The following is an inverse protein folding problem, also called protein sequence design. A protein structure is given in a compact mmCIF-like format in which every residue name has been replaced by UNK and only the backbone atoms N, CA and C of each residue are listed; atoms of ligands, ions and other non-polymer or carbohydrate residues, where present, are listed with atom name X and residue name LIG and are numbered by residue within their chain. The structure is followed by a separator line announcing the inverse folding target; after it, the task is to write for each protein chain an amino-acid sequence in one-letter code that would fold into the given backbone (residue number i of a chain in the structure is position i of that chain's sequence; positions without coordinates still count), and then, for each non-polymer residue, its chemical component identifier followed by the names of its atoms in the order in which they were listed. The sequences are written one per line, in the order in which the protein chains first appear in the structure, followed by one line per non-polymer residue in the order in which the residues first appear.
data_IF_376571679675
#
_entry.id   IF_376571679675
#
_cell.length_a   1.000
_cell.length_b   1.000
_cell.length_c   1.000
_cell.angle_alpha   90.00
_cell.angle_beta   90.00
_cell.angle_gamma   90.00
#
_symmetry.space_group_name_H-M   'P 1'
#
loop_
_entity.id
_entity.type
_entity.pdbx_description
1 polymer ?
#
# COMPACT_ATOMS: atom_id res chain seq x y z
N UNK A 1 -15.41 -26.18 10.59
CA UNK A 1 -15.49 -25.32 9.58
C UNK A 1 -15.86 -25.74 7.83
N UNK A 2 -16.78 -25.83 7.13
CA UNK A 2 -17.38 -26.01 5.88
C UNK A 2 -16.12 -25.84 4.78
N UNK A 3 -15.73 -24.53 4.62
CA UNK A 3 -14.93 -24.08 3.57
C UNK A 3 -13.72 -23.56 3.83
N UNK A 4 -12.84 -24.69 2.72
CA UNK A 4 -11.47 -24.82 2.95
C UNK A 4 -10.96 -26.35 1.99
N UNK A 5 -9.70 -26.28 1.91
CA UNK A 5 -9.03 -27.27 1.63
C UNK A 5 -9.02 -28.25 2.36
N UNK A 6 -9.17 -30.04 2.13
CA UNK A 6 -9.33 -30.96 2.99
C UNK A 6 -8.24 -31.16 3.29
N UNK A 7 -7.97 -31.67 4.82
CA UNK A 7 -7.05 -32.30 5.21
C UNK A 7 -6.71 -33.81 4.68
N UNK A 8 -5.81 -33.94 3.63
CA UNK A 8 -5.42 -35.48 3.18
C UNK A 8 -5.87 -36.67 4.85
N UNK A 9 -6.60 -37.50 3.99
CA UNK A 9 -7.45 -38.36 5.20
C UNK A 9 -8.22 -38.40 6.01
N UNK A 10 -9.11 -36.92 6.32
CA UNK A 10 -9.96 -36.49 6.93
C UNK A 10 -10.63 -35.65 6.45
N UNK A 11 -11.63 -36.05 6.32
CA UNK A 11 -12.90 -34.94 5.32
C UNK A 11 -13.49 -33.98 6.32
N UNK A 12 -13.31 -34.03 7.57
CA UNK A 12 -14.03 -33.31 8.60
C UNK A 12 -13.42 -32.18 9.11
N UNK A 13 -11.89 -32.40 8.42
CA UNK A 13 -10.77 -31.11 8.51
C UNK A 13 -10.92 -30.19 7.25
N UNK A 14 -10.24 -28.81 7.43
CA UNK A 14 -9.60 -27.93 6.53
C UNK A 14 -8.39 -27.82 7.01
N UNK A 15 -7.72 -27.58 6.24
CA UNK A 15 -6.44 -26.79 6.35
C UNK A 15 -6.72 -25.39 6.83
N UNK A 16 -5.77 -24.75 7.55
CA UNK A 16 -5.75 -23.63 8.05
C UNK A 16 -5.00 -22.65 7.01
N UNK A 17 -5.60 -21.33 7.07
CA UNK A 17 -5.05 -20.24 5.71
C UNK A 17 -4.15 -20.05 5.60
N UNK A 18 -3.40 -19.90 6.57
CA UNK A 18 -2.27 -19.48 6.73
C UNK A 18 -0.84 -20.59 6.32
N UNK A 19 -1.48 -21.83 6.45
CA UNK A 19 -0.44 -22.78 5.28
C UNK A 19 -0.81 -23.49 3.83
N UNK A 20 -2.13 -23.26 3.08
CA UNK A 20 -2.38 -22.82 1.99
C UNK A 20 -2.20 -22.11 0.95
N UNK A 21 -2.36 -20.96 1.66
CA UNK A 21 -2.97 -19.60 0.80
C UNK A 21 -1.18 -19.40 0.55
N UNK A 22 -0.40 -19.12 1.07
CA UNK A 22 1.06 -19.52 0.31
C UNK A 22 1.41 -20.37 -1.06
N UNK A 23 0.63 -21.46 -0.64
CA UNK A 23 1.16 -22.97 -1.68
C UNK A 23 0.01 -22.31 -3.04
N UNK A 24 -0.92 -21.50 -2.97
CA UNK A 24 -1.47 -21.42 -3.71
C UNK A 24 -0.76 -20.39 -4.74
N UNK A 25 0.66 -20.00 -4.86
CA UNK A 25 1.70 -19.57 -5.11
C UNK A 25 2.30 -20.84 -6.60
N UNK A 26 2.42 -21.40 -5.89
CA UNK A 26 3.02 -22.60 -6.83
C UNK A 26 1.88 -23.56 -7.32
N UNK A 27 0.38 -22.96 -7.33
CA UNK A 27 -0.80 -24.15 -7.78
C UNK A 27 -0.72 -23.11 -8.88
N UNK A 28 -0.89 -21.72 -8.53
CA UNK A 28 -1.65 -21.23 -9.92
C UNK A 28 -0.23 -21.06 -10.91
N UNK A 29 1.10 -21.19 -10.72
CA UNK A 29 2.28 -21.13 -11.60
C UNK A 29 2.24 -22.67 -12.22
N UNK A 30 1.63 -23.78 -11.42
CA UNK A 30 1.08 -24.83 -11.93
C UNK A 30 0.44 -24.92 -12.91
N UNK A 31 -0.79 -24.06 -12.66
CA UNK A 31 -1.82 -24.11 -13.74
C UNK A 31 -1.45 -23.41 -15.42
N UNK A 32 -1.29 -22.19 -15.29
CA UNK A 32 -0.25 -21.28 -15.87
C UNK A 32 0.53 -22.04 -16.73
N UNK A 33 1.56 -23.08 -16.68
CA UNK A 33 2.23 -24.14 -17.00
C UNK A 33 1.71 -25.07 -18.10
N UNK A 34 0.85 -25.87 -17.30
CA UNK A 34 0.13 -26.48 -18.05
C UNK A 34 -0.82 -25.69 -19.41
N UNK A 35 -1.41 -24.30 -18.80
CA UNK A 35 -1.61 -24.06 -20.26
C UNK A 35 -0.33 -23.75 -21.57
N UNK A 36 0.35 -23.91 -20.88
CA UNK A 36 1.54 -22.55 -21.63
C UNK A 36 3.02 -23.90 -22.32
N UNK A 37 2.38 -25.23 -22.04
CA UNK A 37 4.12 -26.23 -22.03
C UNK A 37 4.90 -25.90 -21.23
N UNK A 38 5.11 -25.48 -20.54
CA UNK A 38 6.14 -25.32 -19.58
C UNK A 38 5.96 -26.41 -18.58
N UNK A 39 7.55 -26.43 -17.30
CA UNK A 39 7.22 -26.92 -16.42
C UNK A 39 7.42 -26.21 -15.14
N UNK A 40 6.59 -26.28 -14.21
CA UNK A 40 6.34 -25.53 -13.04
C UNK A 40 7.52 -25.60 -11.96
N UNK A 41 7.91 -26.71 -12.47
CA UNK A 41 9.43 -27.25 -11.32
C UNK A 41 10.51 -25.99 -11.49
N UNK A 42 10.40 -25.84 -13.25
CA UNK A 42 11.92 -24.62 -12.94
C UNK A 42 11.77 -23.51 -12.53
N UNK A 43 10.11 -23.39 -12.05
CA UNK A 43 10.28 -22.13 -11.14
C UNK A 43 10.43 -22.48 -9.77
N UNK A 44 9.93 -23.36 -9.01
CA UNK A 44 9.82 -23.74 -7.54
C UNK A 44 10.77 -24.82 -6.83
N UNK A 45 11.40 -24.84 -7.98
CA UNK A 45 12.80 -26.14 -7.41
C UNK A 45 13.65 -25.69 -8.41
N UNK A 46 14.93 -26.24 -8.29
CA UNK A 46 16.63 -26.23 -8.98
C UNK A 46 17.18 -24.51 -8.62
N UNK A 47 16.67 -23.93 -7.88
CA UNK A 47 17.95 -22.73 -6.94
C UNK A 47 16.82 -21.58 -7.87
N UNK A 48 16.14 -21.53 -8.85
CA UNK A 48 15.11 -20.74 -9.27
C UNK A 48 15.43 -19.20 -8.76
N UNK A 49 15.08 -17.94 -8.94
CA UNK A 49 15.02 -16.57 -8.16
C UNK A 49 13.74 -16.35 -8.18
N UNK A 50 13.20 -16.83 -7.08
CA UNK A 50 11.85 -16.15 -6.33
C UNK A 50 11.68 -14.65 -5.43
N UNK A 51 10.93 -13.83 -5.53
CA UNK A 51 11.16 -12.65 -4.92
C UNK A 51 9.29 -12.50 -4.83
N UNK A 52 9.44 -12.34 -3.33
CA UNK A 52 7.70 -12.02 -2.68
C UNK A 52 7.95 -10.64 -2.74
N UNK A 53 7.01 -9.75 -3.44
CA UNK A 53 6.39 -8.47 -3.05
C UNK A 53 4.92 -8.55 -2.59
N UNK A 54 5.30 -8.30 -1.18
CA UNK A 54 4.55 -8.20 0.46
C UNK A 54 3.93 -7.13 0.45
N UNK A 55 2.29 -6.66 1.70
CA UNK A 55 2.59 -5.94 2.74
C UNK A 55 3.53 -6.07 3.84
N UNK A 56 3.78 -5.02 4.31
CA UNK A 56 4.40 -5.14 5.81
C UNK A 56 3.61 -6.28 6.86
N UNK A 57 2.15 -6.35 7.06
CA UNK A 57 1.82 -6.98 7.59
C UNK A 57 1.86 -9.10 8.25
N UNK A 58 2.72 -9.02 6.59
CA UNK A 58 2.71 -10.85 6.28
C UNK A 58 4.21 -10.90 6.06
N UNK A 59 5.31 -10.09 6.60
CA UNK A 59 6.24 -10.21 6.84
C UNK A 59 6.98 -11.31 7.68
N UNK A 60 6.38 -11.73 8.75
CA UNK A 60 6.84 -12.97 9.58
C UNK A 60 6.54 -14.25 8.93
N UNK A 61 5.36 -14.36 8.40
CA UNK A 61 4.89 -15.13 7.49
C UNK A 61 5.82 -15.66 6.35
N UNK A 62 6.09 -14.94 5.50
CA UNK A 62 7.19 -15.38 3.98
C UNK A 62 8.82 -14.82 4.48
N UNK A 63 9.04 -14.76 5.89
CA UNK A 63 10.31 -15.13 6.27
C UNK A 63 10.78 -16.02 7.54
N UNK A 64 9.38 -16.43 7.46
CA UNK A 64 9.55 -17.98 8.73
C UNK A 64 8.51 -18.99 8.17
N UNK A 65 7.58 -18.95 8.28
CA UNK A 65 6.39 -19.89 8.02
C UNK A 65 6.91 -20.42 6.61
N UNK A 66 6.58 -19.69 5.80
CA UNK A 66 6.33 -19.89 3.97
C UNK A 66 8.11 -20.48 3.71
N UNK A 67 9.00 -20.31 4.17
CA UNK A 67 10.19 -20.89 4.05
C UNK A 67 10.55 -22.10 4.62
N UNK A 68 10.05 -22.52 5.73
CA UNK A 68 10.09 -23.64 6.77
C UNK A 68 9.02 -24.51 6.01
N UNK A 69 8.32 -24.28 5.33
CA UNK A 69 7.55 -25.31 4.71
C UNK A 69 8.29 -25.81 3.59
N UNK A 70 8.42 -24.18 2.89
CA UNK A 70 9.22 -25.24 1.47
C UNK A 70 10.28 -25.86 1.75
N UNK A 71 11.24 -25.30 2.73
CA UNK A 71 12.52 -25.83 2.86
C UNK A 71 11.80 -27.64 3.29
N UNK A 72 11.29 -27.57 3.88
CA UNK A 72 10.56 -29.16 4.57
C UNK A 72 10.27 -30.11 3.45
N UNK A 73 9.48 -29.43 2.82
CA UNK A 73 8.88 -30.06 1.35
C UNK A 73 10.16 -29.90 0.13
N UNK A 74 11.47 -29.62 0.53
CA UNK A 74 12.22 -29.21 -0.85
C UNK A 74 12.22 -29.01 -1.94
N UNK A 75 11.56 -27.67 -2.04
CA UNK A 75 11.15 -26.67 -2.84
C UNK A 75 12.47 -25.60 -2.41
N UNK A 76 12.84 -24.56 -3.96
CA UNK A 76 13.29 -23.27 -3.72
C UNK A 76 13.18 -22.06 -2.70
N UNK A 77 14.19 -22.12 -2.02
CA UNK A 77 13.26 -20.56 -0.98
C UNK A 77 13.73 -19.54 -1.53
N UNK A 78 12.73 -18.29 -1.08
CA UNK A 78 12.50 -16.90 -1.47
C UNK A 78 13.91 -16.21 -1.75
N UNK A 79 13.98 -15.80 -2.84
CA UNK A 79 15.99 -14.79 -2.88
C UNK A 79 15.73 -13.60 -2.36
N UNK A 80 14.41 -12.93 -2.65
CA UNK A 80 13.80 -11.87 -1.45
C UNK A 80 13.09 -11.12 -1.27
N UNK A 81 12.18 -10.77 -0.39
CA UNK A 81 10.82 -10.70 0.67
C UNK A 81 11.09 -9.24 0.27
N UNK A 82 10.48 -8.40 -0.87
CA UNK A 82 10.30 -7.05 -0.60
C UNK A 82 8.84 -6.20 -0.38
N UNK A 83 8.99 -5.90 1.34
CA UNK A 83 7.83 -5.57 1.99
C UNK A 83 7.48 -3.73 1.62
N UNK A 84 6.29 -3.92 1.27
CA UNK A 84 5.99 -2.50 0.45
C UNK A 84 5.55 -1.72 1.87
N UNK A 85 5.72 -0.41 1.90
CA UNK A 85 5.23 0.48 3.45
C UNK A 85 3.78 1.02 3.21
N UNK A 86 2.97 1.04 4.12
CA UNK A 86 1.35 0.97 4.09
C UNK A 86 1.12 2.30 3.15
N UNK A 87 -0.17 2.74 2.64
CA UNK A 87 -0.67 3.85 2.10
C UNK A 87 -1.56 4.65 3.32
N UNK A 88 -1.60 6.36 2.79
CA UNK A 88 -1.85 6.97 3.85
C UNK A 88 -2.54 7.85 2.60
N UNK A 89 -3.81 8.34 2.85
CA UNK A 89 -4.61 9.44 2.39
C UNK A 89 -4.48 10.92 2.93
N UNK A 90 -3.95 11.61 3.03
CA UNK A 90 -3.90 13.18 3.39
C UNK A 90 -3.53 12.88 4.77
N UNK A 91 -2.15 12.43 5.17
CA UNK A 91 -1.79 11.84 6.45
C UNK A 91 -2.24 10.75 7.12
N UNK A 92 -3.77 10.64 6.63
CA UNK A 92 -4.84 9.63 7.69
C UNK A 92 -4.34 8.19 7.28
N UNK A 93 -4.78 7.15 7.88
CA UNK A 93 -4.17 5.69 7.46
C UNK A 93 -6.00 5.53 6.95
N UNK A 94 -5.50 4.32 6.03
CA UNK A 94 -6.65 4.15 5.04
C UNK A 94 -7.73 3.56 6.52
N UNK A 95 -8.71 3.47 5.63
CA UNK A 95 -9.97 3.53 6.43
C UNK A 95 -11.15 3.44 5.76
N UNK A 96 -11.71 1.94 5.51
CA UNK A 96 -12.77 2.14 4.78
C UNK A 96 -14.09 2.12 5.44
N UNK A 97 -14.01 2.17 6.72
CA UNK A 97 -15.20 2.32 7.79
C UNK A 97 -15.61 3.99 8.00
N UNK A 98 -14.38 4.63 7.82
CA UNK A 98 -14.17 5.93 7.66
C UNK A 98 -14.42 6.93 6.47
N UNK A 99 -14.19 5.64 6.10
CA UNK A 99 -14.71 6.21 4.08
C UNK A 99 -13.11 7.08 3.66
N UNK A 100 -11.98 6.86 4.43
CA UNK A 100 -11.04 7.19 4.14
C UNK A 100 -10.16 5.88 3.69
N UNK A 101 -10.43 6.09 1.97
CA UNK A 101 -10.32 5.32 0.86
C UNK A 101 -10.27 5.69 -0.10
N UNK A 102 -9.10 5.59 -1.08
CA UNK A 102 -9.16 5.81 -2.46
C UNK A 102 -9.22 4.94 -3.51
N UNK A 103 -10.25 5.01 -3.75
CA UNK A 103 -10.70 3.53 -4.81
C UNK A 103 -10.21 3.43 -5.96
N UNK A 104 -9.24 2.75 -6.86
CA UNK A 104 -8.58 2.60 -7.76
C UNK A 104 -9.72 2.63 -9.30
N UNK A 105 -10.86 1.88 -8.91
CA UNK A 105 -11.76 2.04 -10.34
C UNK A 105 -12.80 3.12 -10.03
N UNK A 106 -13.65 3.33 -8.87
CA UNK A 106 -14.89 4.01 -8.83
C UNK A 106 -13.86 5.79 -8.80
N UNK A 107 -12.94 6.36 -7.46
CA UNK A 107 -12.47 7.38 -7.21
C UNK A 107 -10.91 7.76 -8.49
N UNK A 108 -10.52 7.15 -9.52
CA UNK A 108 -9.73 7.63 -10.43
C UNK A 108 -9.95 7.30 -11.61
N UNK A 109 -10.09 5.83 -11.92
CA UNK A 109 -9.89 5.47 -13.36
C UNK A 109 -11.90 5.91 -14.11
N UNK A 110 -13.14 5.39 -12.83
CA UNK A 110 -14.25 5.78 -13.64
C UNK A 110 -13.70 7.32 -13.56
N UNK A 111 -13.47 8.45 -13.52
CA UNK A 111 -12.85 9.57 -13.44
C UNK A 111 -12.27 10.44 -14.79
N UNK A 112 -12.08 9.37 -15.39
CA UNK A 112 -11.22 9.42 -16.81
C UNK A 112 -9.59 9.33 -16.63
N UNK A 113 -8.91 9.30 -15.66
CA UNK A 113 -7.30 9.57 -14.98
C UNK A 113 -7.00 8.46 -15.47
N UNK A 114 -5.62 8.82 -16.19
CA UNK A 114 -5.39 7.57 -16.97
C UNK A 114 -4.01 6.71 -16.10
N UNK A 115 -4.46 5.38 -16.65
CA UNK A 115 -3.50 4.70 -14.92
C UNK A 115 -2.02 4.65 -14.83
N UNK A 116 -1.29 4.76 -16.13
CA UNK A 116 0.25 4.85 -15.73
C UNK A 116 0.34 6.72 -15.35
N UNK A 117 -0.58 7.44 -14.79
CA UNK A 117 -0.46 8.47 -14.19
C UNK A 117 -0.12 8.26 -12.43
N UNK A 118 -1.26 7.20 -12.20
CA UNK A 118 -1.35 6.65 -10.60
C UNK A 118 0.35 6.15 -10.69
N UNK A 119 0.45 4.99 -11.89
CA UNK A 119 1.62 4.13 -11.29
C UNK A 119 2.90 4.81 -11.70
N UNK A 120 2.98 5.99 -12.08
CA UNK A 120 4.41 7.06 -11.92
C UNK A 120 3.96 7.56 -10.52
N UNK A 121 3.04 8.33 -10.07
CA UNK A 121 3.37 8.51 -8.21
C UNK A 121 3.25 7.61 -7.59
N UNK A 122 3.34 6.55 -7.65
CA UNK A 122 3.49 5.63 -6.62
C UNK A 122 5.11 5.23 -6.86
N UNK A 123 5.10 4.70 -7.86
CA UNK A 123 6.71 4.32 -7.80
C UNK A 123 7.59 5.67 -7.94
N UNK A 124 7.35 6.97 -7.79
CA UNK A 124 8.38 8.06 -7.80
C UNK A 124 8.54 8.80 -6.24
N UNK A 125 6.78 8.53 -5.73
CA UNK A 125 6.55 9.60 -4.51
C UNK A 125 7.88 9.34 -3.32
N UNK A 126 7.43 7.92 -3.10
CA UNK A 126 8.68 7.23 -2.11
C UNK A 126 9.35 6.57 -2.05
N UNK A 127 10.62 5.90 -1.33
CA UNK A 127 10.78 4.41 -1.56
C UNK A 127 9.78 3.59 -1.40
N UNK A 128 9.85 2.56 -1.56
CA UNK A 128 8.95 1.99 -1.60
C UNK A 128 8.73 0.92 -0.58
N UNK A 129 9.51 0.77 0.48
CA UNK A 129 9.12 -0.06 1.57
C UNK A 129 9.08 1.19 2.94
N UNK A 130 8.63 2.48 2.60
CA UNK A 130 8.29 3.65 2.55
C UNK A 130 6.92 3.62 2.98
N UNK A 131 5.76 4.24 4.42
CA UNK A 131 4.30 4.87 4.06
C UNK A 131 4.91 6.17 2.50
N UNK A 132 3.31 5.59 1.74
CA UNK A 132 3.24 6.51 0.59
C UNK A 132 2.18 7.43 1.08
N UNK A 133 1.88 8.85 0.77
CA UNK A 133 0.70 9.14 1.37
C UNK A 133 0.45 9.88 -0.22
N UNK A 134 -0.83 9.39 -0.03
CA UNK A 134 -1.81 9.54 -1.64
C UNK A 134 -2.42 11.06 -0.78
N UNK A 135 -2.35 12.29 -1.93
CA UNK A 135 -2.85 13.46 -1.96
C UNK A 135 -2.83 13.87 -3.42
N UNK A 136 -4.73 13.96 -3.87
CA UNK A 136 -5.11 14.15 -5.12
C UNK A 136 -4.22 16.00 -5.71
N UNK A 137 -4.11 16.60 -4.54
CA UNK A 137 -3.13 17.80 -4.94
C UNK A 137 -1.62 17.90 -5.51
N UNK A 138 -1.12 16.91 -4.26
CA UNK A 138 0.55 16.17 -4.81
C UNK A 138 0.79 15.66 -5.84
N UNK A 139 -0.57 14.76 -6.47
CA UNK A 139 -0.31 13.65 -7.50
C UNK A 139 -0.54 14.90 -8.33
N UNK A 140 -1.07 16.04 -8.42
CA UNK A 140 -1.69 17.03 -9.39
C UNK A 140 -0.01 17.33 -9.94
N UNK A 141 0.18 18.28 -8.73
CA UNK A 141 2.03 19.02 -8.82
C UNK A 141 2.88 18.10 -9.51
N UNK A 142 2.83 17.07 -9.15
CA UNK A 142 3.83 15.97 -9.84
C UNK A 142 3.60 15.60 -10.88
N UNK A 143 2.74 15.03 -11.44
CA UNK A 143 1.78 15.23 -13.36
C UNK A 143 2.21 16.02 -13.80
N UNK A 144 2.11 17.79 -12.98
CA UNK A 144 2.17 18.50 -13.87
C UNK A 144 3.21 19.32 -14.18
N UNK A 145 4.18 19.00 -13.45
CA UNK A 145 5.54 19.53 -13.52
C UNK A 145 6.57 18.59 -13.83
N UNK A 146 6.31 17.35 -13.71
CA UNK A 146 7.32 16.27 -13.99
C UNK A 146 7.29 15.49 -15.24
N UNK A 147 5.70 14.94 -15.87
CA UNK A 147 5.53 14.49 -16.41
C UNK A 147 4.67 15.52 -17.55
N UNK A 148 4.12 16.54 -17.48
CA UNK A 148 3.78 17.33 -18.39
C UNK A 148 5.07 18.30 -18.52
N UNK A 149 5.95 18.86 -17.63
CA UNK A 149 6.37 20.28 -17.64
C UNK A 149 7.98 19.47 -18.25
N UNK A 150 8.30 18.37 -17.37
CA UNK A 150 9.71 18.06 -18.24
C UNK A 150 9.93 17.21 -18.97
N UNK A 151 9.54 15.42 -18.75
CA UNK A 151 9.31 14.55 -19.82
C UNK A 151 8.09 14.67 -20.81
N UNK A 152 7.28 14.91 -20.91
CA UNK A 152 6.11 15.35 -21.88
C UNK A 152 6.63 16.21 -22.77
N UNK A 153 7.16 17.25 -21.65
CA UNK A 153 7.65 18.23 -22.77
C UNK A 153 8.85 18.39 -23.80
N UNK A 154 10.03 17.26 -23.17
CA UNK A 154 11.48 17.02 -23.83
C UNK A 154 10.86 16.90 -25.33
N UNK A 155 9.93 15.37 -24.56
CA UNK A 155 9.65 14.61 -25.77
C UNK A 155 8.48 15.08 -26.95
N UNK A 156 7.98 15.43 -26.65
CA UNK A 156 7.12 16.90 -27.81
C UNK A 156 7.95 17.98 -28.57
N UNK A 157 8.79 18.47 -28.09
CA UNK A 157 10.00 19.59 -28.50
C UNK A 157 10.61 18.50 -29.49
N UNK A 158 11.45 17.25 -28.76
CA UNK A 158 12.48 16.84 -30.00
C UNK A 158 11.82 15.80 -31.26
N UNK A 159 10.37 15.73 -31.06
CA UNK A 159 9.65 15.31 -32.02
C UNK A 159 8.98 16.51 -32.85
N UNK A 160 8.51 17.04 -32.36
CA UNK A 160 7.51 18.42 -33.50
C UNK A 160 8.51 18.95 -33.82
N UNK A 161 9.72 19.64 -33.41
CA UNK A 161 10.67 20.37 -34.14
C UNK A 161 11.52 19.34 -35.12
N UNK A 162 11.67 18.48 -35.28
CA UNK A 162 12.45 17.61 -36.14
C UNK A 162 11.04 17.54 -37.51
N UNK A 163 9.40 16.92 -36.77
CA UNK A 163 8.88 16.68 -37.89
C UNK A 163 8.93 18.39 -38.85
N UNK A 164 8.50 19.51 -38.09
CA UNK A 164 8.89 20.81 -38.84
C UNK A 164 10.12 20.82 -39.52
N UNK A 165 11.02 20.60 -39.27
CA UNK A 165 12.10 21.30 -39.65
C UNK A 165 13.46 20.29 -40.41
N UNK A 166 12.94 19.21 -40.45
CA UNK A 166 13.21 17.65 -40.92
C UNK A 166 12.49 16.82 -42.14
N UNK A 167 11.35 17.14 -42.31
CA UNK A 167 10.34 16.49 -43.04
C UNK A 167 9.37 15.28 -42.44
N UNK A 168 9.58 15.27 -41.37
CA UNK A 168 9.02 13.96 -40.47
C UNK A 168 10.51 13.44 -40.24
N UNK A 169 11.41 12.87 -40.71
CA UNK A 169 12.48 12.08 -40.68
C UNK A 169 13.72 12.01 -39.74
N UNK A 170 14.20 11.39 -39.06
CA UNK A 170 15.53 11.73 -38.37
C UNK A 170 16.32 12.09 -39.40
N UNK A 171 17.07 12.52 -38.37
CA UNK A 171 18.29 13.78 -39.62
C UNK A 171 19.06 12.77 -39.39
N UNK A 172 20.20 13.17 -40.87
CA UNK A 172 21.53 12.32 -41.23
C UNK A 172 22.49 12.89 -40.08
N UNK A 173 22.76 13.20 -39.34
CA UNK A 173 23.95 13.98 -38.39
C UNK A 173 24.24 13.20 -37.25
N UNK A 174 25.58 13.26 -37.03
CA UNK A 174 26.51 12.75 -35.76
C UNK A 174 25.52 12.75 -34.26
N UNK A 175 25.07 11.79 -33.46
CA UNK A 175 24.73 11.97 -32.34
C UNK A 175 25.90 12.29 -31.18
N UNK A 176 25.79 13.48 -30.38
CA UNK A 176 26.88 13.77 -29.85
C UNK A 176 26.98 12.50 -28.71
N UNK A 177 28.75 12.41 -28.35
CA UNK A 177 29.18 11.18 -27.60
C UNK A 177 28.93 11.34 -26.12
N UNK A 178 28.95 12.60 -25.75
CA UNK A 178 28.46 13.12 -24.12
C UNK A 178 27.05 12.69 -23.63
N UNK A 179 26.00 12.81 -24.61
CA UNK A 179 24.67 12.70 -24.49
C UNK A 179 24.90 10.82 -24.40
N UNK A 180 25.22 9.80 -25.22
CA UNK A 180 25.30 8.85 -25.66
C UNK A 180 25.48 8.17 -23.87
N UNK A 181 26.80 8.65 -23.49
CA UNK A 181 27.59 8.81 -22.28
C UNK A 181 26.47 8.49 -21.03
N UNK A 182 25.79 9.53 -21.29
CA UNK A 182 24.65 10.32 -20.04
C UNK A 182 23.53 9.31 -20.15
N UNK A 183 23.14 8.64 -20.93
CA UNK A 183 22.04 7.32 -21.30
C UNK A 183 22.49 6.49 -20.90
N UNK A 184 23.70 5.74 -21.14
CA UNK A 184 24.59 4.52 -20.69
C UNK A 184 24.50 4.71 -19.25
N UNK A 185 24.78 6.24 -18.33
CA UNK A 185 25.39 5.92 -17.06
C UNK A 185 23.86 6.03 -16.93
N UNK A 186 22.95 6.88 -17.32
CA UNK A 186 21.23 6.49 -16.41
C UNK A 186 21.13 5.18 -16.97
N UNK A 187 21.12 4.45 -18.19
CA UNK A 187 20.64 2.71 -18.01
C UNK A 187 21.33 1.85 -16.52
N UNK A 188 22.45 1.92 -16.52
CA UNK A 188 23.28 2.00 -15.27
C UNK A 188 22.66 1.86 -13.86
N UNK A 189 22.49 3.23 -13.49
CA UNK A 189 21.59 3.56 -12.54
C UNK A 189 20.35 2.94 -12.51
N UNK A 190 19.72 2.94 -13.47
CA UNK A 190 18.47 2.76 -13.51
C UNK A 190 18.38 1.26 -13.12
N UNK A 191 19.14 0.24 -13.89
CA UNK A 191 19.60 -1.19 -13.64
C UNK A 191 19.74 -1.55 -11.80
N UNK A 192 20.73 -1.13 -11.63
CA UNK A 192 21.21 -1.02 -10.15
C UNK A 192 19.96 -0.53 -9.24
N UNK A 193 19.18 0.23 -9.66
CA UNK A 193 17.73 0.94 -9.00
C UNK A 193 16.95 -0.39 -8.38
N UNK A 194 16.44 -1.18 -9.98
CA UNK A 194 16.08 -1.74 -9.96
C UNK A 194 16.03 -3.02 -9.22
N UNK A 195 17.43 -3.67 -9.27
CA UNK A 195 17.57 -4.48 -8.76
C UNK A 195 18.08 -4.78 -6.93
N UNK A 196 18.27 -3.41 -6.52
CA UNK A 196 17.95 -3.33 -5.43
C UNK A 196 16.14 -2.35 -4.94
N UNK A 197 15.29 -3.06 -5.76
CA UNK A 197 14.05 -2.95 -5.58
C UNK A 197 13.70 -1.02 -5.28
N UNK A 198 14.51 -0.51 -5.45
CA UNK A 198 14.91 0.88 -5.41
C UNK A 198 13.63 1.96 -6.38
N UNK A 199 12.08 1.48 -6.83
CA UNK A 199 11.98 2.00 -7.95
C UNK A 199 11.86 3.94 -7.90
N UNK A 200 11.63 4.60 -6.73
CA UNK A 200 11.93 6.02 -7.15
C UNK A 200 13.17 6.64 -7.28
N UNK A 201 14.67 5.56 -7.07
CA UNK A 201 15.85 6.13 -7.85
C UNK A 201 15.68 5.80 -9.03
N UNK A 202 15.72 4.45 -9.10
CA UNK A 202 15.22 4.40 -10.92
C UNK A 202 14.03 5.60 -11.61
N UNK A 203 13.07 6.07 -11.28
CA UNK A 203 12.77 7.12 -11.42
C UNK A 203 12.95 8.32 -11.18
N UNK A 204 13.53 8.65 -10.88
CA UNK A 204 14.44 10.03 -10.18
C UNK A 204 16.01 10.32 -11.00
N UNK A 205 16.44 9.30 -11.67
CA UNK A 205 17.66 8.95 -12.35
C UNK A 205 17.08 9.10 -14.16
N UNK A 206 15.78 8.66 -14.15
CA UNK A 206 15.04 9.21 -15.70
C UNK A 206 14.46 10.15 -15.83
N UNK A 207 13.87 10.69 -14.81
CA UNK A 207 13.48 12.45 -14.51
C UNK A 207 14.56 13.19 -15.16
N UNK A 208 15.88 13.22 -14.21
CA UNK A 208 17.43 13.57 -14.55
C UNK A 208 17.90 13.98 -15.82
N UNK A 209 17.21 12.86 -16.87
CA UNK A 209 17.88 12.35 -17.87
C UNK A 209 16.96 13.85 -18.84
N UNK A 210 15.60 13.68 -18.48
CA UNK A 210 14.83 14.20 -19.14
C UNK A 210 14.88 16.01 -18.59
N UNK A 211 15.21 15.99 -17.62
CA UNK A 211 15.77 17.43 -17.19
C UNK A 211 17.36 18.22 -17.90
N UNK A 212 17.98 17.06 -18.15
CA UNK A 212 19.60 17.38 -19.09
C UNK A 212 18.96 17.11 -20.50
N UNK A 213 18.01 16.52 -21.00
CA UNK A 213 17.48 16.80 -22.00
C UNK A 213 16.66 18.05 -23.09
N UNK A 214 16.34 18.91 -21.74
CA UNK A 214 15.50 19.97 -21.39
C UNK A 214 16.47 21.21 -22.31
N UNK A 215 17.51 20.92 -20.84
CA UNK A 215 18.59 22.01 -20.87
C UNK A 215 19.26 21.39 -22.20
N UNK A 216 19.81 20.92 -22.72
CA UNK A 216 20.66 20.51 -24.01
C UNK A 216 19.88 20.79 -25.09
N UNK A 217 18.52 20.90 -25.17
CA UNK A 217 17.66 21.45 -26.22
C UNK A 217 17.99 22.92 -26.28
N UNK A 218 17.81 23.39 -24.90
CA UNK A 218 17.37 24.90 -24.54
C UNK A 218 18.72 25.48 -24.87
N UNK A 219 19.86 25.13 -24.16
CA UNK A 219 21.24 25.33 -24.84
C UNK A 219 21.64 25.43 -26.33
N UNK A 220 21.64 24.82 -26.82
CA UNK A 220 21.62 24.34 -28.29
C UNK A 220 21.43 25.18 -29.51
N UNK A 221 19.86 25.67 -28.71
CA UNK A 221 18.66 26.74 -29.82
C UNK A 221 18.40 26.51 -31.06
N UNK A 222 17.74 25.24 -31.45
CA UNK A 222 18.35 24.67 -32.90
C UNK A 222 16.89 25.37 -33.70
N UNK A 223 16.08 26.23 -32.90
CA UNK A 223 15.10 27.19 -33.81
C UNK A 223 16.01 28.35 -34.07
N UNK A 224 17.31 28.24 -33.72
CA UNK A 224 17.75 29.56 -34.40
C UNK A 224 18.81 28.76 -34.89
N UNK A 225 20.08 27.40 -34.69
CA UNK A 225 20.46 27.42 -35.62
C UNK A 225 19.81 26.54 -37.14
N UNK A 226 18.65 25.78 -37.10
CA UNK A 226 18.10 25.90 -38.38
C UNK A 226 17.78 26.89 -39.46
N UNK A 227 18.07 28.22 -38.87
CA UNK A 227 18.33 29.06 -40.14
C UNK A 227 19.82 29.57 -40.19
N UNK A 228 20.36 28.81 -39.32
CA UNK A 228 21.70 29.67 -39.60
C UNK A 228 22.94 28.73 -39.78
N UNK A 229 22.61 27.24 -39.50
CA UNK A 229 23.43 26.24 -39.44
C UNK A 229 22.69 24.80 -39.18
N UNK A 230 22.04 24.56 -40.46
CA UNK A 230 21.74 23.19 -40.57
C UNK A 230 21.84 22.10 -40.07
N UNK A 231 23.36 21.96 -40.48
CA UNK A 231 23.97 20.65 -39.89
C UNK A 231 23.93 20.76 -38.72
N UNK A 232 24.45 21.26 -38.00
CA UNK A 232 24.27 21.13 -36.57
C UNK A 232 22.70 21.25 -36.14
N UNK A 233 21.64 22.25 -36.12
CA UNK A 233 20.52 21.36 -36.00
C UNK A 233 20.09 20.24 -36.39
N UNK A 234 20.38 19.62 -37.22
CA UNK A 234 20.33 17.63 -37.43
C UNK A 234 20.99 17.12 -36.12
N UNK A 235 22.34 17.43 -35.69
CA UNK A 235 22.92 16.74 -35.37
C UNK A 235 22.14 17.04 -33.88
N UNK A 236 21.81 18.30 -33.27
CA UNK A 236 21.48 18.32 -32.20
C UNK A 236 19.62 17.75 -32.15
N UNK A 237 18.94 17.67 -33.35
CA UNK A 237 17.61 17.56 -32.88
C UNK A 237 17.89 15.46 -33.38
N UNK A 238 18.80 14.89 -34.37
CA UNK A 238 18.95 13.41 -33.64
C UNK A 238 19.55 12.96 -32.34
N UNK A 239 20.57 13.65 -31.67
CA UNK A 239 20.81 13.44 -30.68
C UNK A 239 19.70 14.00 -29.55
N UNK A 240 18.59 15.14 -29.37
CA UNK A 240 17.60 14.73 -28.53
C UNK A 240 16.31 13.63 -28.65
N UNK A 241 16.29 13.56 -30.02
CA UNK A 241 15.86 11.72 -30.49
C UNK A 241 16.21 11.15 -29.51
N UNK A 242 17.51 10.49 -29.96
CA UNK A 242 18.18 9.47 -29.33
C UNK A 242 17.91 9.43 -27.83
N UNK A 243 17.86 10.78 -27.05
CA UNK A 243 17.39 10.88 -25.53
C UNK A 243 15.96 10.30 -25.70
N UNK A 244 15.34 10.87 -26.22
CA UNK A 244 14.09 10.42 -26.29
C UNK A 244 13.42 8.94 -26.06
N UNK A 245 14.15 8.28 -27.05
CA UNK A 245 14.24 6.46 -27.05
C UNK A 245 14.67 5.81 -25.94
N UNK A 246 15.51 6.92 -25.33
CA UNK A 246 16.08 6.11 -23.75
C UNK A 246 15.06 6.53 -22.85
N UNK A 247 14.81 7.68 -22.89
CA UNK A 247 13.66 7.97 -21.65
C UNK A 247 12.40 7.05 -21.94
N UNK A 248 12.06 6.63 -23.07
CA UNK A 248 10.90 5.99 -23.56
C UNK A 248 11.06 4.44 -22.85
N UNK A 249 12.34 4.16 -23.54
CA UNK A 249 12.49 2.55 -22.92
C UNK A 249 12.69 2.35 -21.29
N UNK A 250 13.17 3.49 -20.47
CA UNK A 250 13.80 3.41 -19.23
C UNK A 250 12.23 3.67 -18.19
N UNK A 251 11.35 4.27 -18.87
CA UNK A 251 9.90 4.79 -18.29
C UNK A 251 8.93 3.99 -18.68
N UNK A 252 9.21 2.55 -19.70
CA UNK A 252 8.21 1.79 -19.93
C UNK A 252 7.79 0.79 -18.88
N UNK A 253 8.80 0.47 -18.04
CA UNK A 253 7.95 -0.57 -16.79
C UNK A 253 6.86 0.32 -15.80
N UNK A 254 6.91 1.68 -16.02
CA UNK A 254 6.29 2.53 -14.86
C UNK A 254 5.15 2.99 -15.73
N UNK A 255 5.75 3.44 -16.78
CA UNK A 255 4.31 4.04 -17.73
C UNK A 255 4.30 3.06 -19.00
N UNK A 256 3.34 2.12 -19.65
CA UNK A 256 3.71 1.46 -20.48
C UNK A 256 2.94 1.56 -21.59
N UNK A 257 1.52 2.25 -21.16
CA UNK A 257 0.85 2.55 -22.15
C UNK A 257 0.54 4.19 -23.07
N UNK A 258 1.40 5.07 -22.15
CA UNK A 258 1.88 6.42 -22.46
C UNK A 258 3.66 6.19 -22.68
N UNK A 259 4.47 5.28 -22.67
CA UNK A 259 5.52 5.10 -23.62
C UNK A 259 5.31 4.18 -24.60
N UNK A 260 4.60 3.67 -24.82
CA UNK A 260 3.99 2.92 -26.31
C UNK A 260 3.23 4.27 -27.05
N UNK A 261 2.51 4.86 -26.80
CA UNK A 261 1.90 5.91 -27.39
C UNK A 261 3.55 6.93 -27.88
N UNK A 262 4.31 7.37 -27.05
CA UNK A 262 5.74 7.84 -27.56
C UNK A 262 6.99 7.38 -28.52
N UNK A 263 6.78 6.07 -27.95
CA UNK A 263 7.45 5.21 -29.07
C UNK A 263 6.51 4.58 -30.78
N UNK A 264 5.38 4.69 -30.77
CA UNK A 264 4.93 4.97 -32.09
C UNK A 264 4.77 6.79 -32.90
N UNK A 265 4.72 7.67 -31.49
CA UNK A 265 5.09 9.04 -32.18
C UNK A 265 6.94 8.93 -32.90
N UNK A 266 7.72 8.38 -32.15
CA UNK A 266 9.09 8.25 -32.25
C UNK A 266 9.21 6.75 -34.25
N UNK A 267 7.88 6.58 -34.76
CA UNK A 267 8.31 5.93 -35.75
C UNK A 267 8.66 4.88 -35.21
N UNK A 268 8.75 4.31 -34.22
CA UNK A 268 9.32 2.95 -34.42
C UNK A 268 8.81 1.87 -34.17
N UNK A 269 8.75 0.43 -35.01
CA UNK A 269 8.23 -0.76 -34.82
C UNK A 269 7.92 -1.50 -33.67
N UNK A 270 6.87 -2.00 -33.49
CA UNK A 270 6.94 -3.32 -32.01
C UNK A 270 6.26 -2.96 -30.80
N UNK A 271 6.28 -3.10 -30.21
CA UNK A 271 5.61 -2.73 -29.07
C UNK A 271 7.10 -2.11 -27.76
N UNK A 272 7.36 -1.37 -27.36
CA UNK A 272 8.06 -1.03 -25.95
C UNK A 272 8.84 -1.79 -25.20
N UNK A 273 7.85 -2.72 -24.28
CA UNK A 273 8.08 -3.40 -23.70
C UNK A 273 8.76 -4.48 -23.71
N UNK A 274 9.05 -4.73 -25.43
CA UNK A 274 9.88 -5.90 -25.83
C UNK A 274 11.34 -5.39 -26.17
N UNK A 275 11.73 -4.47 -25.82
CA UNK A 275 13.17 -3.03 -25.97
C UNK A 275 13.47 -3.90 -23.84
N UNK A 276 14.86 -3.95 -24.51
CA UNK A 276 15.78 -4.33 -23.11
C UNK A 276 16.60 -2.64 -23.36
N UNK A 277 16.38 -2.47 -21.91
CA UNK A 277 17.86 -1.01 -21.50
C UNK A 277 19.12 -0.87 -22.50
N UNK A 278 19.28 -1.59 -22.97
CA UNK A 278 20.65 -1.72 -23.33
C UNK A 278 20.35 -1.42 -25.32
N UNK A 279 18.74 -1.43 -25.35
CA UNK A 279 18.46 -0.92 -26.94
C UNK A 279 18.43 1.06 -26.56
N UNK A 280 18.61 1.48 -25.12
CA UNK A 280 18.43 2.71 -25.35
C UNK A 280 19.76 3.25 -25.61
N UNK A 281 20.73 2.57 -25.83
CA UNK A 281 22.01 3.27 -26.00
C UNK A 281 22.06 2.93 -28.41
N UNK A 282 21.45 2.36 -28.51
CA UNK A 282 21.40 2.12 -30.14
C UNK A 282 20.72 2.68 -31.03
N UNK A 283 22.18 3.92 -31.60
CA UNK A 283 21.15 4.57 -32.25
C UNK A 283 20.05 4.72 -33.07
N UNK A 284 19.47 5.92 -33.20
CA UNK A 284 18.39 6.06 -34.38
C UNK A 284 18.87 5.75 -35.75
N UNK A 285 18.05 5.08 -36.13
CA UNK A 285 18.24 4.82 -38.00
C UNK A 285 18.40 6.29 -38.53
N UNK A 286 19.24 7.01 -39.53
CA UNK A 286 18.75 7.65 -40.30
C UNK A 286 18.04 7.80 -40.78
N UNK A 287 17.36 8.88 -41.47
CA UNK A 287 16.06 8.60 -42.27
C UNK A 287 15.09 8.42 -42.02
N UNK A 288 15.00 7.34 -41.20
CA UNK A 288 13.60 6.71 -40.46
C UNK A 288 12.55 7.96 -40.39
N UNK A 289 11.52 7.39 -40.70
CA UNK A 289 10.03 8.49 -40.69
C UNK A 289 9.27 8.06 -39.30
N UNK A 290 9.42 9.81 -38.84
CA UNK A 290 8.81 9.70 -37.48
C UNK A 290 7.32 9.65 -37.89
N UNK A 291 6.71 9.34 -36.73
CA UNK A 291 5.02 9.19 -36.33
C UNK A 291 4.71 10.57 -36.49
N UNK A 292 3.42 11.12 -35.80
CA UNK A 292 2.48 11.82 -35.66
C UNK A 292 2.99 12.48 -34.47
N UNK A 293 3.33 13.73 -33.78
CA UNK A 293 3.40 14.22 -32.64
C UNK A 293 2.79 14.66 -32.22
N UNK A 294 1.85 14.33 -30.87
CA UNK A 294 0.94 14.20 -30.04
C UNK A 294 0.95 14.59 -28.61
N UNK A 295 0.55 15.39 -27.94
CA UNK A 295 1.01 15.55 -26.49
C UNK A 295 0.54 13.75 -25.69
N UNK A 296 1.65 14.02 -25.14
CA UNK A 296 1.50 12.81 -23.93
C UNK A 296 1.05 12.58 -22.75
N UNK A 297 1.03 13.98 -22.11
CA UNK A 297 0.22 13.96 -20.91
C UNK A 297 -0.45 15.36 -20.59
N UNK A 298 -1.76 15.21 -20.39
CA UNK A 298 -2.22 16.44 -20.20
C UNK A 298 -2.24 17.00 -18.82
N UNK A 299 -2.45 18.51 -18.78
CA UNK A 299 -2.55 19.36 -17.53
C UNK A 299 -3.77 18.95 -16.73
N UNK A 300 -3.20 18.69 -15.19
CA UNK A 300 -4.54 17.93 -14.41
C UNK A 300 -4.63 19.88 -13.77
N UNK A 301 -5.90 20.17 -14.49
CA UNK A 301 -6.59 21.52 -13.97
C UNK A 301 -6.90 21.49 -12.61
N UNK A 302 -6.82 22.84 -11.54
CA UNK A 302 -7.33 22.96 -10.15
C UNK A 302 -8.35 22.62 -9.84
N UNK A 303 -9.63 23.47 -10.90
CA UNK A 303 -10.94 22.91 -10.88
C UNK A 303 -10.94 21.40 -10.48
N UNK A 304 -10.66 20.10 -11.72
CA UNK A 304 -10.76 18.42 -11.90
C UNK A 304 -10.08 18.41 -10.36
N UNK A 305 -9.28 18.87 -10.18
CA UNK A 305 -8.45 18.30 -8.81
C UNK A 305 -9.10 18.78 -7.40
N UNK A 306 -10.35 20.41 -7.69
CA UNK A 306 -10.87 20.10 -6.47
C UNK A 306 -11.98 19.53 -6.13
N UNK A 307 -12.90 19.07 -7.66
CA UNK A 307 -13.90 18.15 -7.82
C UNK A 307 -13.71 17.26 -7.00
N UNK A 308 -12.47 16.63 -7.36
CA UNK A 308 -11.76 15.02 -6.89
C UNK A 308 -11.67 15.12 -5.44
N UNK A 309 -11.63 16.02 -4.50
CA UNK A 309 -11.20 16.00 -3.05
C UNK A 309 -12.45 16.33 -3.23
N UNK A 310 -13.57 17.21 -3.23
CA UNK A 310 -14.86 17.29 -3.03
C UNK A 310 -15.37 16.10 -2.82
N UNK A 311 -15.33 14.82 -3.74
CA UNK A 311 -15.95 13.95 -3.95
C UNK A 311 -15.77 12.64 -2.48
N UNK A 312 -14.44 13.01 -2.48
CA UNK A 312 -13.39 12.59 -1.47
C UNK A 312 -13.83 12.70 0.17
N UNK A 313 -14.21 14.17 0.29
CA UNK A 313 -14.72 14.68 1.34
C UNK A 313 -16.06 14.82 1.87
N UNK A 314 -16.79 14.68 0.73
CA UNK A 314 -18.39 14.51 0.85
C UNK A 314 -18.72 12.97 1.31
N UNK A 315 -17.61 12.09 0.87
CA UNK A 315 -17.33 10.27 1.31
C UNK A 315 -16.87 10.48 2.95
N UNK A 316 -16.35 11.00 3.40
CA UNK A 316 -15.70 11.36 4.40
C UNK A 316 -16.65 11.73 5.48
N UNK A 317 -17.35 12.95 5.21
CA UNK A 317 -18.28 13.56 6.07
C UNK A 317 -19.81 12.64 5.87
N UNK A 318 -19.79 11.86 5.47
CA UNK A 318 -21.34 10.83 5.37
C UNK A 318 -20.81 9.43 5.59
N UNK A 319 -19.50 8.89 5.77
CA UNK A 319 -18.99 7.98 6.91
C UNK A 319 -18.89 8.36 8.57
N UNK A 320 -18.35 9.56 8.50
CA UNK A 320 -18.43 10.16 9.80
C UNK A 320 -20.11 9.90 10.68
N UNK A 321 -20.63 11.01 9.53
CA UNK A 321 -22.51 11.09 9.64
C UNK A 321 -22.90 9.54 9.96
N UNK A 322 -22.55 8.50 9.14
CA UNK A 322 -22.64 6.88 9.27
C UNK A 322 -22.37 6.74 10.74
N UNK A 323 -21.29 6.86 11.08
CA UNK A 323 -20.31 6.61 12.39
C UNK A 323 -21.16 7.21 13.74
N UNK A 324 -20.82 8.00 13.40
CA UNK A 324 -22.21 8.75 14.72
C UNK A 324 -23.84 8.11 14.64
N UNK A 325 -24.05 7.68 13.59
CA UNK A 325 -25.18 6.65 13.92
C UNK A 325 -24.99 5.25 14.42
N UNK A 326 -24.35 4.80 14.27
CA UNK A 326 -23.73 3.42 14.85
C UNK A 326 -23.09 3.49 16.30
N UNK A 327 -22.70 4.87 16.68
CA UNK A 327 -22.53 4.78 18.07
C UNK A 327 -23.74 4.70 19.42
N UNK A 328 -25.27 4.96 18.13
CA UNK A 328 -26.10 4.94 19.00
C UNK A 328 -27.59 3.82 18.39
N UNK A 329 -26.82 2.31 18.12
CA UNK A 329 -27.25 1.55 18.75
C UNK A 329 -27.53 1.88 19.68
N UNK A 330 -28.87 2.59 20.19
CA UNK A 330 -29.54 2.60 21.49
C UNK A 330 -30.08 1.11 21.74
N UNK A 331 -29.43 0.30 22.78
CA UNK A 331 -29.98 -0.80 23.40
C UNK A 331 -31.26 -0.58 23.62
N UNK A 332 -31.92 -1.52 23.42
CA UNK A 332 -33.26 -1.32 23.54
C UNK A 332 -33.61 -0.66 25.12
N UNK A 333 -34.56 0.37 24.86
CA UNK A 333 -34.67 0.89 26.08
C UNK A 333 -35.27 0.13 27.07
N UNK A 334 -34.63 -0.24 28.09
CA UNK A 334 -34.65 -1.44 29.53
C UNK A 334 -36.04 -0.47 30.61
N UNK A 335 -37.49 -1.02 30.53
CA UNK A 335 -37.86 -0.72 31.20
C UNK A 335 -36.86 -0.72 32.92
N UNK A 336 -37.67 0.52 33.87
CA UNK A 336 -36.78 0.47 35.37
C UNK A 336 -37.18 -0.89 36.52
N UNK A 337 -38.11 -1.40 35.68
CA UNK A 337 -38.18 -2.55 36.30
C UNK A 337 -37.10 -3.75 36.17
N UNK A 338 -36.65 -3.73 34.51
CA UNK A 338 -35.43 -4.73 33.97
C UNK A 338 -34.45 -4.32 34.38
N UNK A 339 -34.06 -2.98 34.92
CA UNK A 339 -32.72 -2.10 35.77
C UNK A 339 -33.52 -2.45 37.47
N UNK A 340 -33.90 -2.34 37.60
CA UNK A 340 -34.44 -2.76 39.49
C UNK A 340 -33.90 -4.65 39.80
N UNK A 341 -34.70 -5.20 38.55
CA UNK A 341 -33.98 -6.61 38.64
C UNK A 341 -32.74 -6.80 38.80
N UNK A 342 -31.61 -5.90 38.56
CA UNK A 342 -30.55 -6.48 38.75
C UNK A 342 -29.80 -5.96 40.19
N UNK A 343 -29.35 -6.69 40.74
CA UNK A 343 -28.59 -6.13 41.98
C UNK A 343 -27.54 -6.26 41.84
N UNK A 344 -27.15 -4.55 41.89
CA UNK A 344 -25.76 -4.29 41.59
C UNK A 344 -25.34 -4.00 43.50
N UNK A 345 -24.34 -4.09 43.89
CA UNK A 345 -23.87 -4.08 44.88
C UNK A 345 -22.23 -3.19 44.83
N UNK A 346 -22.28 -2.33 45.89
CA UNK A 346 -20.70 -1.53 46.27
C UNK A 346 -20.09 -3.21 47.16
N UNK A 347 -19.33 -3.59 46.74
CA UNK A 347 -18.68 -4.76 47.26
C UNK A 347 -16.66 -4.64 47.96
N UNK A 348 -16.55 -4.79 48.53
CA UNK A 348 -14.72 -4.68 49.05
C UNK A 348 -14.13 -6.07 48.85
N UNK A 349 -12.95 -5.61 48.11
CA UNK A 349 -12.21 -6.76 47.82
C UNK A 349 -11.51 -7.00 48.87
N UNK A 350 -11.46 -8.23 49.61
CA UNK A 350 -10.65 -8.80 51.11
C UNK A 350 -9.62 -9.71 50.06
N UNK A 351 -9.84 -10.36 49.09
CA UNK A 351 -8.17 -11.16 48.46
C UNK A 351 -8.36 -11.13 47.03
N UNK A 352 -7.16 -10.47 46.57
CA UNK A 352 -6.77 -10.62 45.27
C UNK A 352 -5.60 -11.79 44.98
N UNK A 353 -5.66 -12.23 43.87
CA UNK A 353 -4.66 -13.20 43.29
C UNK A 353 -4.36 -13.22 41.49
N UNK A 354 -3.64 -13.18 41.18
CA UNK A 354 -3.12 -13.76 39.66
C UNK A 354 -3.30 -15.19 39.18
N UNK A 355 -3.93 -15.24 38.22
CA UNK A 355 -4.56 -16.76 37.64
C UNK A 355 -3.25 -16.84 37.13
N UNK A 356 -2.68 -18.49 37.98
CA UNK A 356 -1.78 -19.06 37.09
C UNK A 356 -1.98 -19.37 35.44
N UNK A 357 -1.28 -19.03 34.76
CA UNK A 357 -1.09 -19.31 33.43
C UNK A 357 -2.27 -17.95 32.20
N UNK A 358 -2.77 -17.25 32.92
CA UNK A 358 -2.98 -15.95 32.37
C UNK A 358 -2.74 -14.79 33.27
N UNK A 359 -2.12 -14.40 31.34
CA UNK A 359 -1.43 -12.73 31.96
C UNK A 359 -2.75 -11.72 32.15
N UNK A 360 -4.25 -11.75 31.90
CA UNK A 360 -5.02 -10.39 32.00
C UNK A 360 -6.05 -11.15 33.24
N UNK A 361 -5.78 -12.14 33.97
CA UNK A 361 -7.47 -12.26 34.55
C UNK A 361 -6.68 -11.98 36.23
N UNK A 362 -7.42 -11.82 36.98
CA UNK A 362 -7.33 -11.89 38.41
C UNK A 362 -8.51 -12.34 39.07
N UNK A 363 -8.43 -13.13 40.13
CA UNK A 363 -9.32 -13.94 41.02
C UNK A 363 -9.10 -13.20 42.47
N UNK A 364 -10.78 -13.00 42.46
CA UNK A 364 -10.73 -12.06 43.85
C UNK A 364 -11.97 -12.56 44.81
N UNK A 365 -11.89 -12.57 46.22
CA UNK A 365 -12.51 -12.80 46.72
C UNK A 365 -13.17 -11.05 47.15
N UNK A 366 -15.25 -10.98 46.90
CA UNK A 366 -15.47 -9.78 47.22
C UNK A 366 -16.45 -9.64 48.23
N UNK A 367 -16.05 -9.45 49.14
CA UNK A 367 -17.54 -8.95 50.34
C UNK A 367 -18.61 -8.23 49.89
N UNK A 368 -19.78 -8.67 49.66
CA UNK A 368 -20.88 -7.58 48.73
C UNK A 368 -22.01 -7.92 50.29
N UNK A 369 -21.45 -7.60 51.84
CA UNK A 369 -22.49 -7.25 52.65
C UNK A 369 -22.67 -8.53 53.22
N UNK A 370 -21.86 -9.27 53.99
CA UNK A 370 -21.92 -10.71 55.12
C UNK A 370 -22.26 -11.82 53.92
N UNK A 371 -21.40 -11.90 52.61
CA UNK A 371 -21.94 -12.54 51.85
C UNK A 371 -20.12 -12.60 51.04
N UNK A 372 -19.53 -13.42 50.76
CA UNK A 372 -18.35 -13.72 50.41
C UNK A 372 -18.20 -14.25 48.33
N UNK A 373 -18.19 -13.11 47.53
CA UNK A 373 -17.69 -13.69 46.49
C UNK A 373 -16.73 -13.97 45.63
N UNK A 374 -16.60 -15.12 44.79
CA UNK A 374 -15.43 -15.13 43.54
C UNK A 374 -15.94 -14.55 42.46
N UNK A 375 -14.85 -13.53 42.27
CA UNK A 375 -15.17 -12.83 41.09
C UNK A 375 -13.46 -13.16 40.53
N UNK A 376 -13.54 -13.19 38.74
CA UNK A 376 -12.92 -13.16 38.09
C UNK A 376 -12.73 -12.01 36.77
N UNK A 377 -11.64 -11.36 36.91
CA UNK A 377 -11.90 -10.15 35.81
C UNK A 377 -11.20 -9.90 35.16
N UNK A 378 -10.74 -9.57 33.98
CA UNK A 378 -9.82 -9.28 33.29
C UNK A 378 -8.95 -8.09 33.20
N UNK A 379 -8.53 -7.41 34.56
CA UNK A 379 -8.20 -6.30 35.13
C UNK A 379 -6.49 -6.08 35.31
N UNK A 380 -5.81 -7.36 35.09
CA UNK A 380 -4.40 -7.76 35.74
C UNK A 380 -3.35 -6.85 35.36
N UNK A 381 -3.85 -6.11 33.66
CA UNK A 381 -2.83 -5.33 33.19
C UNK A 381 -3.20 -4.44 33.62
N UNK A 382 -4.04 -3.36 33.92
CA UNK A 382 -4.32 -2.68 34.58
C UNK A 382 -4.49 -2.27 36.06
N UNK A 383 -4.25 -3.28 36.83
CA UNK A 383 -4.57 -3.43 38.20
C UNK A 383 -3.90 -4.26 38.63
N UNK A 384 -2.54 -4.42 39.45
CA UNK A 384 -1.82 -5.38 40.36
C UNK A 384 -2.54 -5.70 41.75
N UNK A 385 -2.48 -6.63 41.60
CA UNK A 385 -3.37 -7.66 42.74
C UNK A 385 -3.30 -6.88 44.17
N UNK A 386 -2.05 -6.75 44.74
CA UNK A 386 -1.78 -5.91 45.50
C UNK A 386 -2.71 -5.04 45.97
N UNK A 387 -2.72 -3.96 44.78
CA UNK A 387 -3.03 -2.60 45.06
C UNK A 387 -5.11 -2.76 45.08
N UNK A 388 -5.53 -4.16 44.95
CA UNK A 388 -7.36 -3.98 44.73
C UNK A 388 -7.38 -4.86 46.45
N UNK A 389 -6.72 -5.03 47.05
CA UNK A 389 -6.55 -5.62 48.36
C UNK A 389 -7.28 -4.10 49.49
N UNK A 390 -8.58 -4.19 49.79
CA UNK A 390 -9.65 -3.79 50.30
C UNK A 390 -9.61 -1.86 49.78
N UNK A 391 -10.27 -2.42 48.51
CA UNK A 391 -10.61 -1.41 47.41
C UNK A 391 -12.26 -1.82 47.37
N UNK A 392 -13.07 -0.26 46.98
CA UNK A 392 -14.41 -0.74 47.31
C UNK A 392 -14.33 -0.31 45.35
N UNK A 393 -15.74 -1.20 45.33
CA UNK A 393 -15.99 -1.80 43.12
C UNK A 393 -17.32 -1.90 43.10
N UNK A 394 -17.96 -1.22 42.08
CA UNK A 394 -19.23 -1.92 41.79
C UNK A 394 -19.17 -3.27 41.31
N UNK A 395 -20.08 -4.27 41.90
CA UNK A 395 -20.27 -5.32 41.35
C UNK A 395 -21.74 -5.99 41.21
N UNK A 396 -21.78 -6.65 40.15
CA UNK A 396 -23.11 -6.89 39.58
C UNK A 396 -23.25 -8.58 39.96
N UNK A 397 -24.73 -9.16 40.94
CA UNK A 397 -24.78 -9.99 41.70
C UNK A 397 -25.54 -11.31 41.21
N UNK A 398 -26.64 -10.68 40.66
CA UNK A 398 -27.39 -11.81 40.08
C UNK A 398 -27.21 -12.22 38.53
N UNK A 399 -25.89 -11.82 38.19
CA UNK A 399 -25.49 -12.74 37.13
C UNK A 399 -25.35 -14.17 37.19
N UNK A 400 -25.64 -14.69 36.30
CA UNK A 400 -25.40 -16.59 35.88
C UNK A 400 -24.04 -16.80 36.18
N UNK A 401 -23.36 -17.96 37.21
CA UNK A 401 -21.94 -17.98 37.03
C UNK A 401 -21.57 -18.55 35.89
N UNK A 402 -20.28 -17.97 35.36
CA UNK A 402 -19.45 -18.71 34.02
C UNK A 402 -17.85 -18.82 34.73
N UNK A 403 -17.98 -19.67 33.62
CA UNK A 403 -16.02 -20.28 34.03
C UNK A 403 -15.30 -19.41 32.95
N UNK A 404 -14.71 -18.58 33.58
CA UNK A 404 -13.61 -18.25 33.02
C UNK A 404 -11.70 -18.71 33.28
N UNK A 405 -10.96 -19.08 32.33
CA UNK A 405 -9.68 -19.39 32.36
C UNK A 405 -10.11 -21.41 33.25
N UNK A 406 -11.17 -22.00 33.33
CA UNK A 406 -11.29 -23.05 34.75
C UNK A 406 -11.81 -22.42 35.31
N UNK A 407 -12.36 -21.60 35.98
CA UNK A 407 -12.61 -20.87 37.23
C UNK A 407 -13.73 -20.01 36.91
N UNK A 408 -14.82 -20.89 38.48
CA UNK A 408 -16.23 -20.02 38.52
C UNK A 408 -16.17 -18.79 39.00
N UNK A 409 -16.63 -17.57 37.90
CA UNK A 409 -17.18 -16.78 38.78
C UNK A 409 -18.74 -15.93 38.70
N UNK A 410 -18.72 -15.95 40.04
CA UNK A 410 -20.13 -15.63 40.59
C UNK A 410 -21.00 -14.13 40.55
N UNK A 411 -20.02 -13.39 40.11
CA UNK A 411 -19.81 -11.71 39.76
C UNK A 411 -19.43 -11.50 38.55
N UNK A 412 -20.10 -9.73 38.33
CA UNK A 412 -18.76 -8.96 37.39
C UNK A 412 -18.66 -7.91 38.17
N UNK A 413 -17.28 -7.33 37.94
CA UNK A 413 -16.76 -6.30 37.95
C UNK A 413 -17.48 -5.13 36.97
N UNK A 414 -17.64 -4.26 37.65
CA UNK A 414 -18.31 -2.94 36.73
C UNK A 414 -16.68 -1.94 36.35
N UNK A 415 -16.86 -1.77 35.14
CA UNK A 415 -15.75 -1.12 34.78
C UNK A 415 -16.18 -0.03 33.34
N UNK A 416 -15.54 0.75 33.04
CA UNK A 416 -15.28 1.62 31.83
C UNK A 416 -14.35 1.12 30.94
N UNK A 417 -14.93 0.98 29.40
CA UNK A 417 -13.81 0.45 28.43
C UNK A 417 -13.24 1.84 27.98
N UNK A 418 -12.27 1.96 28.49
CA UNK A 418 -11.24 3.26 27.67
C UNK A 418 -10.07 2.33 26.28
N UNK A 419 -10.51 2.80 25.54
CA UNK A 419 -9.52 2.26 24.41
C UNK A 419 -8.69 0.56 24.15
N UNK A 420 -9.74 0.11 25.28
CA UNK A 420 -9.29 -1.21 25.58
C UNK A 420 -8.70 -1.54 26.89
N UNK A 421 -8.56 -0.49 27.58
CA UNK A 421 -8.29 -0.42 29.12
C UNK A 421 -9.25 -0.23 30.34
N UNK A 422 -9.83 -1.12 30.75
CA UNK A 422 -10.97 -1.25 31.81
C UNK A 422 -10.09 -0.33 33.16
N UNK A 423 -11.44 0.34 32.78
CA UNK A 423 -11.07 1.39 34.39
C UNK A 423 -12.22 0.94 35.56
N UNK A 424 -11.81 0.83 36.64
CA UNK A 424 -13.04 -0.32 37.54
C UNK A 424 -14.03 1.24 38.02
N UNK A 425 -15.14 0.97 38.30
CA UNK A 425 -15.55 1.84 38.74
C UNK A 425 -15.65 1.88 40.47
N UNK A 426 -15.84 2.75 40.84
CA UNK A 426 -15.50 2.94 42.08
C UNK A 426 -16.34 4.10 42.78
N UNK A 427 -17.00 3.99 43.97
CA UNK A 427 -17.79 5.41 44.70
C UNK A 427 -16.81 6.45 44.85
N UNK A 428 -17.27 7.39 44.32
CA UNK A 428 -16.75 8.96 44.83
C UNK A 428 -16.64 9.35 46.20
N UNK A 429 -17.24 8.44 47.61
CA UNK A 429 -16.51 8.33 49.01
C UNK A 429 -16.74 7.11 49.63
N UNK A 430 -16.47 6.64 50.61
CA UNK A 430 -16.83 5.50 51.35
C UNK A 430 -18.25 5.22 51.42
N UNK A 431 -18.70 4.14 51.07
CA UNK A 431 -19.69 3.99 50.98
C UNK A 431 -19.75 2.34 52.12
N UNK A 432 -20.80 1.77 52.70
CA UNK A 432 -21.14 0.66 53.71
C UNK A 432 -21.23 -0.26 52.47
N UNK A 433 -20.50 -1.67 52.65
CA UNK A 433 -20.27 -2.74 52.04
C UNK A 433 -21.93 -3.84 51.59
N UNK A 434 -21.56 -3.63 50.73
CA UNK A 434 -23.14 -4.32 50.21
C UNK A 434 -24.22 -3.42 49.99
N UNK A 435 -24.37 -1.99 50.22
CA UNK A 435 -24.87 -1.14 49.76
C UNK A 435 -25.59 -1.49 48.21
N UNK A 436 -26.40 -1.43 47.88
CA UNK A 436 -27.41 -1.40 46.68
C UNK A 436 -27.23 -0.21 45.80
N UNK A 437 -26.76 -0.66 44.38
CA UNK A 437 -26.66 0.76 43.63
C UNK A 437 -27.87 1.10 42.99
N UNK A 438 -28.29 2.18 42.97
CA UNK A 438 -29.82 2.46 42.60
C UNK A 438 -29.92 3.30 41.34
#
# INVERSE_FOLDING_TARGET
MAWGVKFPGQDDLVVYVWVDAPIGYIAFTEEWCSENGRDWQSYWKDGAKIIHFIGGDIVYHHCIFWPAMLKGAGYTLPSAVVASGMLKIDDKKFSKSRGNVIWVKDDYLDRGLHPDLLRYYLASYTAHNKEVNFSWRIFADKVNTELVGALGNFINRALTFTAKNFQGTVPCAEIDSEVMAKIDETGQAVTAALEEYEFKKASDAVMALADYGNIYFQNHEPWKLVKTDRDKAASVLRTCLQLAKALIIFMEPIMPAKMQNAWRQMGLDGDASESRFSHASEPLKEGQALGQPEILFSRLEEASVKELEGIFSARMAEAEGKGKQKVAEKKKEISFEEFSALDIRIGQIKEAEAIKGSKKLLRMQVDIGGEMRQVVAGIAEAYPANELVGAQVVVLVNLKPAKLFGIESQGMLLAADQAGRAVLLRPGEAVETGTKVR
#
